data_IF_115537869354
#
_entry.id   IF_115537869354
#
_cell.length_a   1.000
_cell.length_b   1.000
_cell.length_c   1.000
_cell.angle_alpha   90.00
_cell.angle_beta   90.00
_cell.angle_gamma   90.00
#
_symmetry.space_group_name_H-M   'P 1'
#
loop_
_entity.id
_entity.type
_entity.pdbx_description
1 polymer ?
#
# COMPACT_ATOMS: atom_id res chain seq x y z
N UNK A 1 -1.43 16.47 -38.66
CA UNK A 1 -1.68 15.30 -37.56
C UNK A 1 -0.41 14.30 -37.54
N UNK A 2 0.14 15.20 -36.52
CA UNK A 2 1.21 14.70 -35.99
C UNK A 2 0.82 14.32 -34.53
N UNK A 3 1.00 13.13 -34.12
CA UNK A 3 1.25 12.62 -33.20
C UNK A 3 1.21 12.33 -31.67
N UNK A 4 0.33 11.22 -31.28
CA UNK A 4 -0.14 11.06 -30.40
C UNK A 4 0.60 11.51 -28.74
N UNK A 5 -0.35 12.24 -27.72
CA UNK A 5 -0.14 12.14 -26.79
C UNK A 5 -0.02 11.22 -25.68
N UNK A 6 1.30 10.64 -25.41
CA UNK A 6 1.18 9.41 -24.47
C UNK A 6 0.59 10.40 -23.13
N UNK A 7 -0.35 10.42 -22.83
CA UNK A 7 -1.03 11.13 -21.29
C UNK A 7 -0.53 10.15 -20.45
N UNK A 8 0.51 10.05 -20.22
CA UNK A 8 0.79 9.54 -19.24
C UNK A 8 0.21 9.83 -17.47
N UNK A 9 -0.39 9.74 -17.12
CA UNK A 9 -0.83 9.97 -15.92
C UNK A 9 0.72 9.78 -14.57
N UNK A 10 0.92 11.40 -14.73
CA UNK A 10 2.01 11.20 -13.61
C UNK A 10 1.20 11.25 -12.35
N UNK A 11 2.12 10.85 -11.37
CA UNK A 11 1.82 11.05 -10.06
C UNK A 11 1.91 12.41 -9.19
N UNK A 12 0.75 13.14 -8.87
CA UNK A 12 1.10 14.26 -7.65
C UNK A 12 1.88 13.82 -6.24
N UNK A 13 2.65 14.42 -6.56
CA UNK A 13 3.90 14.90 -5.47
C UNK A 13 3.35 15.58 -4.62
N UNK A 14 2.57 16.37 -4.24
CA UNK A 14 2.39 17.36 -3.59
C UNK A 14 1.28 17.04 -2.72
N UNK A 15 0.28 16.28 -2.83
CA UNK A 15 -0.53 15.71 -2.11
C UNK A 15 0.65 15.30 -0.98
N UNK A 16 0.13 15.63 0.30
CA UNK A 16 1.25 14.94 1.89
C UNK A 16 -0.13 14.04 2.26
N UNK A 17 0.76 12.88 2.82
CA UNK A 17 0.16 12.44 3.71
C UNK A 17 0.83 12.48 5.38
N UNK A 18 1.53 13.26 5.56
CA UNK A 18 2.08 13.68 6.79
C UNK A 18 2.89 15.42 6.72
N UNK A 19 2.29 15.71 7.72
CA UNK A 19 3.35 17.65 7.78
C UNK A 19 3.74 18.06 8.86
N UNK A 20 3.11 17.40 9.81
CA UNK A 20 3.53 18.19 11.25
C UNK A 20 5.27 17.37 11.70
N UNK A 21 6.00 18.79 11.72
CA UNK A 21 7.35 17.87 12.47
C UNK A 21 8.26 17.83 11.39
N UNK A 22 8.18 18.12 10.40
CA UNK A 22 8.91 17.38 9.89
C UNK A 22 9.94 18.43 8.54
N UNK A 23 10.68 18.27 7.72
CA UNK A 23 11.08 19.75 7.22
C UNK A 23 10.79 19.91 6.04
N UNK A 24 9.53 18.94 5.20
CA UNK A 24 8.70 19.52 4.35
C UNK A 24 7.27 18.59 4.39
N UNK A 25 6.63 18.51 3.65
CA UNK A 25 5.29 17.91 3.76
C UNK A 25 5.77 16.41 3.18
N UNK A 26 5.15 15.11 3.73
CA UNK A 26 6.23 14.15 2.63
C UNK A 26 5.00 13.39 2.39
N UNK A 27 5.20 12.93 0.74
CA UNK A 27 3.96 12.80 -0.11
C UNK A 27 3.37 11.41 0.07
N UNK A 28 2.16 12.05 -0.01
CA UNK A 28 0.90 11.17 0.33
C UNK A 28 1.34 9.36 -0.63
N UNK A 29 1.54 9.70 -1.71
CA UNK A 29 2.02 8.21 -2.09
C UNK A 29 3.23 7.66 -1.71
N UNK A 30 4.37 8.29 -1.18
CA UNK A 30 4.94 7.79 0.01
C UNK A 30 4.79 7.14 0.93
N UNK A 31 3.93 7.68 1.73
CA UNK A 31 3.47 7.42 2.96
C UNK A 31 2.45 6.17 2.41
N UNK A 32 1.47 5.50 1.82
CA UNK A 32 0.69 4.71 1.32
C UNK A 32 1.89 3.72 1.18
N UNK A 33 2.71 4.32 0.45
CA UNK A 33 3.64 2.90 -0.14
C UNK A 33 4.44 2.34 0.69
N UNK A 34 5.00 2.57 1.92
CA UNK A 34 5.64 2.75 3.18
C UNK A 34 4.49 1.98 4.13
N UNK A 35 3.29 2.60 4.38
CA UNK A 35 2.23 1.49 4.89
C UNK A 35 1.89 0.14 4.34
N UNK A 36 1.69 0.23 3.11
CA UNK A 36 1.81 -0.75 2.22
C UNK A 36 2.92 -2.41 3.00
N UNK A 37 3.99 -1.37 2.71
CA UNK A 37 4.97 -2.18 2.62
C UNK A 37 5.14 -2.52 4.18
N UNK A 38 4.67 -1.80 5.11
CA UNK A 38 4.86 -2.21 6.73
C UNK A 38 4.01 -3.65 6.87
N UNK A 39 2.41 -3.11 5.87
CA UNK A 39 1.18 -4.26 6.42
C UNK A 39 1.90 -5.57 5.87
N UNK A 40 2.74 -5.65 4.59
CA UNK A 40 3.05 -6.72 4.07
C UNK A 40 4.07 -7.59 5.21
N UNK A 41 4.95 -7.07 5.82
CA UNK A 41 6.02 -7.66 6.53
C UNK A 41 5.58 -7.97 8.26
N UNK A 42 4.28 -7.12 8.45
CA UNK A 42 3.79 -6.96 9.45
C UNK A 42 2.84 -9.01 9.92
N UNK A 43 2.26 -9.07 8.54
CA UNK A 43 1.47 -9.98 7.96
C UNK A 43 2.28 -11.00 8.00
N UNK A 44 3.23 -11.07 6.85
CA UNK A 44 4.36 -12.14 6.97
C UNK A 44 4.96 -12.75 8.51
N UNK A 45 5.29 -11.92 9.09
CA UNK A 45 6.21 -11.61 10.02
C UNK A 45 6.20 -11.78 11.56
N UNK A 46 4.88 -10.96 11.87
CA UNK A 46 4.19 -10.72 13.17
C UNK A 46 3.02 -11.29 13.37
N UNK A 47 2.31 -11.73 12.43
CA UNK A 47 0.82 -11.98 12.63
C UNK A 47 1.04 -13.66 12.77
N UNK A 48 0.15 -14.10 13.61
CA UNK A 48 0.48 -15.43 13.22
C UNK A 48 -0.25 -16.07 12.40
N UNK A 49 0.44 -17.97 12.45
CA UNK A 49 -0.38 -18.51 11.33
C UNK A 49 -1.56 -18.98 11.15
N UNK A 50 -2.12 -18.86 12.77
CA UNK A 50 -3.83 -19.47 13.16
C UNK A 50 -4.63 -18.29 12.94
N UNK A 51 -4.45 -16.72 12.91
CA UNK A 51 -4.86 -15.81 12.49
C UNK A 51 -4.86 -15.39 11.35
N UNK A 52 -3.83 -15.60 10.54
CA UNK A 52 -3.97 -15.47 9.10
C UNK A 52 -4.44 -16.37 8.48
N UNK A 53 -4.82 -17.55 8.78
CA UNK A 53 -5.49 -18.92 8.11
C UNK A 53 -7.00 -18.13 8.34
N UNK A 54 -7.53 -17.70 9.67
CA UNK A 54 -9.01 -17.13 9.97
C UNK A 54 -9.20 -16.55 9.34
N UNK A 55 -8.29 -15.36 8.96
CA UNK A 55 -9.06 -13.95 8.02
C UNK A 55 -8.72 -14.36 6.53
N UNK A 56 -8.03 -15.56 6.29
CA UNK A 56 -7.81 -16.09 4.83
C UNK A 56 -9.71 -17.01 4.69
N UNK A 57 -9.60 -18.14 5.65
CA UNK A 57 -10.65 -18.31 5.10
C UNK A 57 -12.29 -17.61 5.16
N UNK A 58 -12.14 -16.23 6.32
CA UNK A 58 -13.30 -15.15 6.42
C UNK A 58 -13.44 -14.06 4.98
N UNK A 59 -12.62 -14.57 4.27
CA UNK A 59 -12.40 -13.79 3.19
C UNK A 59 -12.46 -14.76 1.68
N UNK A 60 -12.51 -15.84 1.76
CA UNK A 60 -12.69 -17.06 1.33
C UNK A 60 -11.69 -16.88 0.00
N UNK A 61 -10.43 -16.77 0.79
CA UNK A 61 -9.37 -16.82 -0.28
C UNK A 61 -7.89 -17.01 0.30
N UNK A 62 -6.76 -17.68 -0.64
CA UNK A 62 -5.78 -17.99 -0.23
C UNK A 62 -5.02 -16.75 0.92
N UNK A 63 -3.85 -17.10 1.51
CA UNK A 63 -3.23 -15.96 2.44
C UNK A 63 -2.47 -15.25 1.93
N UNK A 64 -2.26 -15.53 0.83
CA UNK A 64 -1.12 -14.38 0.31
C UNK A 64 -1.90 -13.65 -0.82
N UNK A 65 -3.11 -14.29 -1.04
CA UNK A 65 -4.29 -12.64 -1.72
C UNK A 65 -4.92 -12.14 -0.78
N UNK A 66 -5.06 -12.64 0.92
CA UNK A 66 -5.07 -11.64 1.62
C UNK A 66 -3.74 -10.93 2.08
N UNK A 67 -2.93 -11.23 2.36
CA UNK A 67 -1.80 -10.13 2.46
C UNK A 67 -1.72 -9.33 1.63
N UNK A 68 -1.74 -9.47 0.12
CA UNK A 68 -1.94 -8.10 -0.52
C UNK A 68 -2.71 -7.37 -0.64
N UNK A 69 -3.88 -8.02 0.03
CA UNK A 69 -5.35 -7.05 -0.21
C UNK A 69 -5.39 -6.17 1.45
N UNK A 70 -4.48 -6.46 2.51
CA UNK A 70 -4.14 -5.81 3.65
C UNK A 70 -3.45 -4.68 3.54
N UNK A 71 -2.23 -5.25 2.51
CA UNK A 71 -1.35 -4.03 2.28
C UNK A 71 -2.11 -3.31 0.47
N UNK A 72 -2.98 -2.67 0.42
CA UNK A 72 -3.47 -2.30 -0.58
C UNK A 72 -4.25 -1.20 0.29
#
# INVERSE_FOLDING_TARGET
MDGSIDDQISVDLNLWGKSKGLPGPYPLICHLMDSGAAATVLWRDYVPESLRSAVARGMETDISTVGRLIAF
#
